data_IF_911198667652
#
_entry.id   IF_911198667652
#
_cell.length_a   1.000
_cell.length_b   1.000
_cell.length_c   1.000
_cell.angle_alpha   90.00
_cell.angle_beta   90.00
_cell.angle_gamma   90.00
#
_symmetry.space_group_name_H-M   'P 1'
#
loop_
_entity.id
_entity.type
_entity.pdbx_description
1 polymer ?
#
# COMPACT_ATOMS: atom_id res chain seq x y z
N UNK A 1 84.29 -29.50 -119.37
CA UNK A 1 83.10 -30.32 -119.85
C UNK A 1 82.12 -29.50 -120.65
N UNK A 2 81.69 -28.65 -120.62
CA UNK A 2 81.25 -27.89 -122.06
C UNK A 2 81.75 -27.16 -122.95
N UNK A 3 82.95 -27.00 -122.68
CA UNK A 3 83.92 -26.23 -123.89
C UNK A 3 84.17 -27.47 -124.47
N UNK A 4 84.36 -28.89 -123.97
CA UNK A 4 85.02 -30.01 -124.83
C UNK A 4 83.86 -30.72 -125.41
N UNK A 5 82.82 -30.77 -124.93
CA UNK A 5 81.74 -31.43 -126.14
C UNK A 5 81.70 -30.26 -126.87
N UNK A 6 82.03 -29.40 -126.89
CA UNK A 6 81.77 -28.13 -128.16
C UNK A 6 82.37 -28.80 -128.93
N UNK A 7 83.59 -28.82 -128.86
CA UNK A 7 84.78 -29.08 -129.37
C UNK A 7 85.16 -30.33 -130.15
N UNK A 8 84.35 -31.64 -129.51
CA UNK A 8 84.16 -32.95 -130.27
C UNK A 8 82.77 -33.23 -130.69
N UNK A 9 81.82 -32.19 -130.45
CA UNK A 9 80.40 -32.58 -131.82
C UNK A 9 81.47 -31.44 -133.09
N UNK A 10 82.08 -30.64 -132.87
CA UNK A 10 82.64 -30.13 -134.17
C UNK A 10 83.84 -30.95 -134.79
N UNK A 11 84.84 -31.61 -134.13
CA UNK A 11 85.07 -32.52 -134.88
C UNK A 11 84.58 -33.89 -135.43
N UNK A 12 83.33 -34.65 -134.95
CA UNK A 12 82.21 -35.34 -135.72
C UNK A 12 81.85 -34.01 -136.62
N UNK A 13 82.06 -33.41 -137.26
CA UNK A 13 81.40 -32.45 -138.45
C UNK A 13 79.99 -31.81 -138.44
N UNK A 14 79.43 -31.95 -136.83
CA UNK A 14 78.52 -30.79 -136.63
C UNK A 14 78.84 -29.07 -137.06
N UNK A 15 77.67 -28.73 -137.69
CA UNK A 15 77.89 -27.28 -137.80
C UNK A 15 77.70 -26.43 -136.67
N UNK A 16 79.08 -25.52 -136.69
CA UNK A 16 79.25 -24.55 -135.52
C UNK A 16 78.10 -23.94 -134.51
N UNK A 17 77.04 -23.61 -134.91
CA UNK A 17 75.86 -23.66 -134.64
C UNK A 17 75.56 -24.48 -134.06
N UNK A 18 75.66 -25.70 -134.20
CA UNK A 18 74.77 -27.05 -133.73
C UNK A 18 75.26 -27.37 -132.84
N UNK A 19 76.76 -27.49 -132.89
CA UNK A 19 77.72 -27.54 -131.65
C UNK A 19 77.23 -26.32 -130.44
N UNK A 20 77.36 -25.41 -130.47
CA UNK A 20 77.04 -24.35 -129.93
C UNK A 20 75.66 -24.44 -129.17
N UNK A 21 74.31 -24.66 -129.91
CA UNK A 21 73.51 -24.99 -129.11
C UNK A 21 72.96 -26.14 -128.44
N UNK A 22 73.73 -27.27 -128.53
CA UNK A 22 73.92 -28.32 -127.51
C UNK A 22 74.84 -28.02 -125.90
N UNK A 23 76.19 -27.35 -126.71
CA UNK A 23 76.65 -26.90 -125.71
C UNK A 23 75.71 -25.99 -124.21
N UNK A 24 75.04 -25.19 -125.16
CA UNK A 24 74.26 -23.77 -124.12
C UNK A 24 73.41 -25.02 -123.50
N UNK A 25 72.47 -26.20 -124.10
CA UNK A 25 71.94 -26.41 -123.55
C UNK A 25 72.44 -27.32 -122.36
N UNK A 26 73.25 -28.06 -122.66
CA UNK A 26 74.06 -28.52 -121.38
C UNK A 26 73.81 -27.72 -120.17
N UNK A 27 74.79 -26.62 -120.42
CA UNK A 27 74.78 -25.53 -119.59
C UNK A 27 73.60 -24.77 -119.09
N UNK A 28 72.33 -24.63 -119.75
CA UNK A 28 71.53 -24.84 -119.06
C UNK A 28 70.95 -25.79 -117.57
N UNK A 29 70.87 -27.10 -118.64
CA UNK A 29 70.87 -28.71 -117.36
C UNK A 29 71.58 -28.49 -116.27
N UNK A 30 73.00 -27.84 -116.76
CA UNK A 30 73.22 -27.83 -115.45
C UNK A 30 72.78 -27.10 -114.40
N UNK A 31 73.04 -25.98 -114.80
CA UNK A 31 72.26 -24.50 -114.26
C UNK A 31 71.23 -25.19 -113.10
N UNK A 32 70.14 -25.67 -113.67
CA UNK A 32 69.27 -26.14 -113.31
C UNK A 32 69.30 -27.02 -112.11
N UNK A 33 70.06 -28.08 -112.30
CA UNK A 33 70.38 -28.99 -111.58
C UNK A 33 70.93 -27.91 -109.84
N UNK A 34 72.30 -27.57 -110.07
CA UNK A 34 72.69 -26.53 -109.15
C UNK A 34 71.65 -25.53 -108.45
N UNK A 35 70.12 -24.98 -108.83
CA UNK A 35 68.95 -24.64 -108.80
C UNK A 35 68.30 -25.29 -107.86
N UNK A 36 68.59 -26.63 -108.37
CA UNK A 36 67.63 -27.71 -107.75
C UNK A 36 67.98 -28.29 -106.38
N UNK A 37 69.12 -28.06 -106.13
CA UNK A 37 70.28 -28.55 -104.85
C UNK A 37 69.91 -27.30 -104.11
N UNK A 38 69.82 -25.85 -104.51
CA UNK A 38 69.45 -24.58 -103.48
C UNK A 38 68.03 -24.60 -103.12
N UNK A 39 67.16 -25.26 -103.88
CA UNK A 39 65.95 -25.51 -103.33
C UNK A 39 65.67 -26.43 -101.85
N UNK A 40 64.98 -25.49 -100.96
CA UNK A 40 64.75 -26.30 -99.49
C UNK A 40 65.04 -27.61 -99.68
N UNK A 41 65.83 -28.28 -99.07
CA UNK A 41 65.78 -30.17 -99.13
C UNK A 41 64.49 -30.75 -98.57
N UNK A 42 64.06 -31.87 -98.58
CA UNK A 42 63.19 -32.44 -97.98
C UNK A 42 63.17 -32.66 -96.52
N UNK A 43 64.35 -32.48 -95.74
CA UNK A 43 65.04 -32.11 -94.48
C UNK A 43 64.43 -31.32 -94.04
N UNK A 44 64.36 -29.86 -94.45
CA UNK A 44 63.81 -28.69 -94.02
C UNK A 44 62.35 -28.19 -94.04
N UNK A 45 61.56 -29.40 -94.80
CA UNK A 45 60.51 -29.47 -94.98
C UNK A 45 59.85 -30.27 -93.63
N UNK A 46 60.61 -31.39 -93.49
CA UNK A 46 60.38 -32.31 -92.40
C UNK A 46 60.72 -31.12 -90.62
N UNK A 47 61.68 -30.39 -90.65
CA UNK A 47 61.91 -29.95 -89.38
C UNK A 47 61.03 -28.88 -89.41
N UNK A 48 60.38 -28.08 -90.17
CA UNK A 48 59.03 -27.38 -90.31
C UNK A 48 57.97 -27.87 -90.00
N UNK A 49 58.10 -28.78 -90.44
CA UNK A 49 56.46 -29.92 -90.20
C UNK A 49 56.67 -30.70 -88.71
N UNK A 50 57.95 -30.65 -88.51
CA UNK A 50 58.27 -30.98 -87.03
C UNK A 50 57.49 -30.19 -86.03
N UNK A 51 58.41 -28.79 -86.34
CA UNK A 51 58.12 -27.63 -85.96
C UNK A 51 56.63 -26.86 -85.48
N UNK A 52 55.95 -27.23 -86.46
CA UNK A 52 54.41 -26.97 -86.60
C UNK A 52 53.61 -27.85 -85.80
N UNK A 53 54.26 -29.63 -85.64
CA UNK A 53 53.44 -30.43 -84.69
C UNK A 53 53.59 -29.76 -83.24
N UNK A 54 54.83 -29.15 -83.09
CA UNK A 54 54.49 -28.68 -81.77
C UNK A 54 54.36 -27.49 -81.31
N UNK A 55 53.89 -26.62 -82.14
CA UNK A 55 53.37 -24.66 -81.82
C UNK A 55 51.89 -25.47 -81.96
N UNK A 56 51.33 -26.55 -82.21
CA UNK A 56 50.15 -26.74 -82.74
C UNK A 56 49.24 -27.34 -81.34
N UNK A 57 49.60 -25.86 -79.90
CA UNK A 57 48.48 -26.03 -79.31
C UNK A 57 48.13 -27.40 -78.29
N UNK A 58 48.95 -28.26 -78.27
CA UNK A 58 48.69 -29.52 -77.26
C UNK A 58 49.01 -29.35 -75.70
N UNK A 59 49.94 -28.90 -75.85
CA UNK A 59 50.76 -28.26 -74.16
C UNK A 59 50.06 -27.34 -73.51
N UNK A 60 49.83 -26.42 -74.57
CA UNK A 60 49.22 -24.86 -73.46
C UNK A 60 47.51 -25.43 -73.37
N UNK A 61 47.06 -26.03 -74.46
CA UNK A 61 45.56 -26.74 -74.50
C UNK A 61 45.01 -26.97 -73.44
N UNK A 62 46.49 -28.05 -72.83
CA UNK A 62 46.42 -29.77 -71.93
C UNK A 62 46.37 -28.70 -70.52
N UNK A 63 47.45 -27.62 -70.33
CA UNK A 63 47.49 -26.90 -69.04
C UNK A 63 46.30 -25.92 -68.79
N UNK A 64 45.29 -25.56 -70.02
CA UNK A 64 44.09 -24.67 -69.09
C UNK A 64 43.16 -25.86 -68.91
N UNK A 65 43.34 -26.47 -70.06
CA UNK A 65 42.05 -27.67 -69.56
C UNK A 65 41.78 -28.28 -68.08
N UNK A 66 44.19 -28.13 -67.79
CA UNK A 66 43.99 -29.11 -66.03
C UNK A 66 43.59 -27.81 -65.38
N UNK A 67 43.91 -26.42 -65.59
CA UNK A 67 43.69 -25.54 -64.93
C UNK A 67 42.12 -24.84 -64.99
N UNK A 68 41.29 -25.10 -66.03
CA UNK A 68 40.11 -24.87 -65.84
C UNK A 68 39.26 -26.49 -65.00
N UNK A 69 39.75 -27.32 -65.01
CA UNK A 69 39.44 -28.54 -64.32
C UNK A 69 39.84 -28.39 -62.94
N UNK A 70 40.42 -27.68 -62.43
CA UNK A 70 41.15 -27.64 -61.36
C UNK A 70 40.24 -26.14 -60.63
N UNK A 71 39.73 -25.54 -61.38
CA UNK A 71 38.74 -23.90 -61.00
C UNK A 71 37.60 -24.49 -60.99
N UNK A 72 36.36 -24.02 -59.80
CA UNK A 72 35.18 -24.60 -59.70
C UNK A 72 34.83 -26.00 -59.77
N UNK A 73 35.66 -26.92 -59.17
CA UNK A 73 34.78 -28.34 -59.25
C UNK A 73 33.74 -28.19 -58.68
N UNK A 74 32.90 -29.14 -58.82
CA UNK A 74 31.44 -29.80 -58.31
C UNK A 74 31.83 -29.70 -56.64
N UNK A 75 33.11 -30.35 -56.43
CA UNK A 75 33.37 -30.69 -55.28
C UNK A 75 33.47 -29.44 -54.27
N UNK A 76 33.72 -27.96 -54.69
CA UNK A 76 33.49 -26.90 -54.15
C UNK A 76 32.14 -26.16 -53.63
N UNK A 77 31.19 -26.62 -54.53
CA UNK A 77 30.04 -26.66 -54.96
C UNK A 77 28.89 -27.14 -53.68
N UNK A 78 29.62 -29.05 -53.90
CA UNK A 78 29.57 -29.73 -52.71
C UNK A 78 29.80 -29.77 -51.40
N UNK A 79 30.79 -28.95 -51.37
CA UNK A 79 31.37 -28.76 -50.12
C UNK A 79 30.72 -27.76 -49.08
N UNK A 80 30.31 -26.29 -50.35
CA UNK A 80 29.79 -25.04 -49.67
C UNK A 80 28.28 -25.82 -49.38
N UNK A 81 27.53 -26.98 -50.58
CA UNK A 81 26.11 -26.89 -50.32
C UNK A 81 26.28 -27.95 -48.65
N UNK A 82 27.02 -28.57 -48.50
CA UNK A 82 27.53 -29.82 -46.94
C UNK A 82 27.58 -28.61 -46.06
N UNK A 83 28.25 -27.73 -46.15
CA UNK A 83 28.38 -26.50 -44.93
C UNK A 83 27.10 -25.83 -44.45
N UNK A 84 26.40 -25.55 -46.16
CA UNK A 84 24.69 -25.02 -45.68
C UNK A 84 23.89 -25.75 -45.52
N UNK A 85 24.05 -27.30 -45.34
CA UNK A 85 23.19 -28.17 -44.95
C UNK A 85 23.10 -28.15 -43.39
N UNK A 86 24.37 -28.16 -43.03
CA UNK A 86 25.60 -28.18 -41.36
C UNK A 86 24.99 -27.00 -40.80
N UNK A 87 24.87 -25.66 -41.52
CA UNK A 87 24.15 -24.37 -40.85
C UNK A 87 22.93 -24.47 -40.48
N UNK A 88 22.81 -24.22 -39.37
CA UNK A 88 21.09 -23.85 -38.51
C UNK A 88 20.38 -24.06 -39.33
N UNK A 89 19.32 -25.18 -39.55
CA UNK A 89 18.34 -25.38 -40.20
C UNK A 89 17.00 -24.72 -38.97
N UNK A 90 15.56 -24.96 -39.77
CA UNK A 90 15.01 -24.11 -39.50
C UNK A 90 14.37 -24.79 -38.21
N UNK A 91 14.90 -26.25 -38.21
CA UNK A 91 14.49 -27.49 -36.60
C UNK A 91 15.16 -26.72 -35.57
N UNK A 92 16.75 -26.36 -35.91
CA UNK A 92 17.30 -25.61 -34.65
C UNK A 92 16.86 -24.51 -34.57
N UNK A 93 16.22 -23.65 -35.02
CA UNK A 93 15.80 -22.38 -34.63
C UNK A 93 14.17 -22.45 -33.71
N UNK A 94 13.56 -23.64 -34.38
CA UNK A 94 12.41 -24.07 -33.90
C UNK A 94 12.56 -24.57 -32.19
N UNK A 95 14.07 -25.23 -32.10
CA UNK A 95 14.54 -25.82 -30.86
C UNK A 95 14.89 -24.31 -30.07
N UNK A 96 15.31 -23.31 -30.65
CA UNK A 96 16.04 -22.82 -29.32
C UNK A 96 14.91 -21.65 -29.36
N UNK A 97 13.51 -21.55 -29.87
CA UNK A 97 12.17 -20.73 -29.99
C UNK A 97 11.70 -21.53 -28.54
N UNK A 98 11.33 -23.00 -28.73
CA UNK A 98 10.71 -23.94 -28.06
C UNK A 98 11.49 -23.77 -26.20
N UNK A 99 12.92 -23.65 -26.18
CA UNK A 99 13.50 -23.79 -25.63
C UNK A 99 13.18 -21.97 -24.40
N UNK A 100 13.58 -21.35 -25.40
CA UNK A 100 13.10 -19.85 -24.84
C UNK A 100 11.92 -19.31 -23.79
N UNK A 101 10.79 -20.03 -24.90
CA UNK A 101 9.24 -20.33 -24.32
C UNK A 101 9.69 -20.82 -22.95
N UNK A 102 10.10 -22.17 -22.89
CA UNK A 102 9.81 -22.96 -21.67
C UNK A 102 10.63 -22.28 -20.48
N UNK A 103 11.93 -21.20 -20.71
CA UNK A 103 12.63 -20.74 -19.91
C UNK A 103 11.55 -19.29 -19.58
N UNK A 104 11.01 -18.88 -20.14
CA UNK A 104 9.97 -18.03 -19.89
C UNK A 104 9.26 -18.20 -19.11
N UNK A 105 8.43 -19.46 -19.46
CA UNK A 105 7.46 -19.85 -18.59
C UNK A 105 7.71 -20.41 -17.07
N UNK A 106 8.76 -21.08 -17.18
CA UNK A 106 9.54 -21.70 -16.31
C UNK A 106 10.03 -20.38 -15.34
N UNK A 107 10.29 -19.19 -15.12
CA UNK A 107 10.91 -18.26 -14.87
C UNK A 107 9.58 -17.69 -13.97
N UNK A 108 8.12 -17.75 -15.17
CA UNK A 108 7.37 -17.17 -14.82
C UNK A 108 6.55 -17.55 -13.22
N UNK A 109 6.61 -19.00 -13.69
CA UNK A 109 6.16 -19.88 -12.75
C UNK A 109 6.81 -20.21 -11.49
N UNK A 110 8.15 -19.92 -11.13
CA UNK A 110 8.86 -19.87 -9.95
C UNK A 110 8.79 -18.13 -9.79
N UNK A 111 8.28 -17.18 -10.21
CA UNK A 111 8.17 -16.12 -9.64
C UNK A 111 6.84 -16.40 -9.05
N UNK A 112 6.03 -16.75 -9.72
CA UNK A 112 4.60 -16.98 -9.19
C UNK A 112 4.53 -17.65 -7.84
N UNK A 113 5.43 -18.99 -7.71
CA UNK A 113 5.50 -19.52 -6.88
C UNK A 113 6.07 -18.97 -5.36
N UNK A 114 7.20 -18.22 -5.76
CA UNK A 114 7.51 -17.48 -4.60
C UNK A 114 6.87 -16.62 -4.12
N UNK A 115 6.09 -15.28 -4.69
CA UNK A 115 5.10 -14.97 -4.56
C UNK A 115 3.54 -15.73 -4.26
N UNK A 116 3.39 -16.70 -4.09
CA UNK A 116 2.34 -17.91 -3.32
C UNK A 116 2.62 -17.73 -1.43
N UNK A 117 4.14 -18.50 -2.16
CA UNK A 117 4.58 -18.70 -0.63
C UNK A 117 4.38 -17.52 0.49
N UNK A 118 4.80 -16.02 -0.54
CA UNK A 118 4.73 -15.32 0.44
C UNK A 118 3.35 -14.72 0.83
N UNK A 119 2.59 -15.01 -0.02
CA UNK A 119 1.00 -14.59 0.49
C UNK A 119 0.37 -15.89 1.75
N UNK A 120 0.99 -17.01 1.35
CA UNK A 120 0.81 -18.12 2.64
C UNK A 120 1.34 -17.84 3.80
N UNK A 121 2.62 -17.14 4.01
CA UNK A 121 3.16 -16.69 5.17
C UNK A 121 2.19 -15.98 5.52
N UNK A 122 2.14 -15.07 5.01
CA UNK A 122 1.18 -13.70 5.48
C UNK A 122 0.13 -13.33 5.71
N UNK A 123 -0.31 -14.66 4.99
CA UNK A 123 -2.27 -13.73 4.99
C UNK A 123 -3.03 -14.67 6.31
N UNK A 124 -3.65 -13.88 6.58
CA UNK A 124 -4.74 -14.35 8.04
C UNK A 124 -5.14 -15.14 7.70
N UNK A 125 -5.16 -16.30 8.85
CA UNK A 125 -6.26 -17.43 8.63
C UNK A 125 -7.72 -16.83 8.92
N UNK A 126 -8.19 -18.15 8.72
CA UNK A 126 -9.74 -18.17 9.10
C UNK A 126 -9.50 -18.25 10.82
N UNK A 127 -8.42 -18.91 11.55
CA UNK A 127 -8.32 -19.13 12.84
C UNK A 127 -7.94 -17.83 13.21
N UNK A 128 -7.02 -17.23 13.01
CA UNK A 128 -6.84 -16.10 13.19
C UNK A 128 -7.55 -14.70 13.36
N UNK A 129 -8.91 -14.79 12.48
CA UNK A 129 -9.82 -13.76 12.65
C UNK A 129 -10.54 -14.35 13.92
N UNK A 130 -11.02 -15.49 13.80
CA UNK A 130 -11.51 -15.65 15.13
C UNK A 130 -10.99 -15.80 16.28
N UNK A 131 -9.96 -15.83 16.48
CA UNK A 131 -9.09 -15.60 17.61
C UNK A 131 -9.38 -13.88 18.18
N UNK A 132 -8.66 -13.11 16.88
CA UNK A 132 -9.08 -11.56 16.70
C UNK A 132 -10.50 -11.12 17.78
N UNK A 133 -11.42 -11.66 16.79
CA UNK A 133 -12.71 -11.36 17.18
C UNK A 133 -13.49 -12.02 18.73
N UNK A 134 -12.57 -13.49 19.06
CA UNK A 134 -13.05 -13.88 20.75
C UNK A 134 -12.33 -12.66 21.55
N UNK A 135 -11.09 -12.75 21.18
CA UNK A 135 -10.29 -10.99 22.08
C UNK A 135 -11.05 -10.11 21.98
N UNK A 136 -11.72 -9.31 21.00
CA UNK A 136 -12.58 -8.32 20.77
C UNK A 136 -14.08 -8.31 21.64
N UNK A 137 -14.04 -9.74 21.46
CA UNK A 137 -15.92 -9.80 22.46
C UNK A 137 -15.18 -9.40 23.93
N UNK A 138 -14.10 -10.48 24.50
CA UNK A 138 -13.92 -10.25 25.80
C UNK A 138 -13.52 -9.01 26.10
N UNK A 139 -12.71 -8.05 25.27
CA UNK A 139 -12.47 -6.46 25.37
C UNK A 139 -13.80 -5.82 26.06
N UNK A 140 -14.43 -6.27 25.14
CA UNK A 140 -16.04 -5.87 24.85
C UNK A 140 -16.51 -5.76 26.16
N UNK A 141 -16.97 -7.15 26.74
CA UNK A 141 -17.53 -7.70 27.93
C UNK A 141 -16.64 -7.24 29.38
N UNK A 142 -15.50 -6.86 29.41
CA UNK A 142 -14.04 -6.39 30.31
C UNK A 142 -14.51 -5.14 30.76
N UNK A 143 -14.87 -4.29 29.53
CA UNK A 143 -15.51 -2.88 29.72
C UNK A 143 -16.73 -2.48 30.24
N UNK A 144 -17.51 -3.57 30.02
CA UNK A 144 -18.88 -3.24 30.13
C UNK A 144 -18.96 -3.93 31.99
N UNK A 145 -18.43 -4.68 32.11
CA UNK A 145 -18.11 -5.48 33.92
C UNK A 145 -17.10 -4.26 34.45
N UNK A 146 -16.34 -3.40 34.01
CA UNK A 146 -15.53 -2.53 34.62
C UNK A 146 -16.45 -0.76 34.89
N UNK A 147 -17.26 -0.86 33.75
CA UNK A 147 -18.06 0.23 34.21
C UNK A 147 -19.62 0.17 35.18
N UNK A 148 -19.65 -1.05 35.03
CA UNK A 148 -20.65 -1.47 35.86
C UNK A 148 -19.90 -1.76 37.26
N UNK A 149 -19.10 -2.14 37.58
CA UNK A 149 -18.30 -2.15 38.63
C UNK A 149 -17.98 -0.67 39.77
N UNK A 150 -17.80 0.19 39.16
CA UNK A 150 -17.88 1.78 39.26
C UNK A 150 -19.35 2.30 39.70
N UNK A 151 -20.19 1.70 38.43
CA UNK A 151 -21.23 2.38 39.24
C UNK A 151 -22.30 1.20 40.64
N UNK A 152 -21.82 0.29 40.83
CA UNK A 152 -21.84 -0.40 41.95
C UNK A 152 -21.19 0.05 43.45
N UNK A 153 -19.96 0.43 43.08
CA UNK A 153 -19.13 1.52 43.93
C UNK A 153 -19.98 2.56 44.31
N UNK A 154 -20.35 3.27 43.13
CA UNK A 154 -21.03 4.34 43.58
C UNK A 154 -22.06 4.43 44.44
N UNK A 155 -22.81 3.10 44.01
CA UNK A 155 -24.47 2.94 44.89
C UNK A 155 -24.20 2.50 46.06
N UNK A 156 -23.18 1.41 46.31
CA UNK A 156 -22.66 1.30 47.80
C UNK A 156 -22.45 2.38 48.57
N UNK A 157 -21.92 3.26 47.86
CA UNK A 157 -21.36 4.39 49.07
C UNK A 157 -22.64 5.60 49.08
N UNK A 158 -23.68 5.28 48.29
CA UNK A 158 -24.28 6.49 48.56
C UNK A 158 -26.02 5.63 48.78
N UNK A 159 -26.16 4.26 48.98
CA UNK A 159 -27.53 3.62 49.12
C UNK A 159 -27.32 3.97 50.72
N UNK A 160 -28.69 4.06 51.23
CA UNK A 160 -29.05 4.51 52.97
C UNK A 160 -29.04 2.71 53.12
N UNK A 161 -28.00 2.51 54.26
CA UNK A 161 -28.04 1.18 54.97
C UNK A 161 -29.09 0.94 55.91
N UNK A 162 -29.41 -0.49 56.61
CA UNK A 162 -30.13 -0.38 57.74
C UNK A 162 -29.85 0.31 58.53
N UNK A 163 -28.66 0.77 58.81
CA UNK A 163 -28.05 1.40 60.03
C UNK A 163 -28.53 2.77 59.95
N UNK A 164 -28.66 3.43 58.84
CA UNK A 164 -29.06 4.60 58.72
C UNK A 164 -31.06 4.49 58.89
N UNK A 165 -31.61 3.59 58.57
CA UNK A 165 -32.80 3.16 58.56
C UNK A 165 -33.32 3.58 60.07
N UNK A 166 -32.15 2.46 60.89
CA UNK A 166 -32.36 2.17 62.50
C UNK A 166 -32.15 4.31 63.07
N UNK A 167 -30.90 4.70 62.60
CA UNK A 167 -30.82 5.62 63.34
C UNK A 167 -32.62 6.58 62.94
N UNK A 168 -32.50 7.02 61.73
CA UNK A 168 -33.99 7.33 61.51
C UNK A 168 -35.40 6.83 62.69
N UNK A 169 -35.69 5.33 62.41
CA UNK A 169 -36.49 4.99 62.96
C UNK A 169 -36.06 5.56 64.78
N UNK A 170 -35.04 5.49 65.81
CA UNK A 170 -34.90 6.10 66.26
C UNK A 170 -35.35 7.44 67.08
N UNK A 171 -34.87 8.41 65.91
CA UNK A 171 -35.46 9.85 65.71
C UNK A 171 -36.37 10.17 65.44
N UNK A 172 -37.60 9.21 64.81
CA UNK A 172 -38.63 9.57 64.96
C UNK A 172 -39.65 8.76 66.33
N UNK A 173 -39.26 7.94 66.54
CA UNK A 173 -39.72 7.83 68.18
C UNK A 173 -39.21 8.66 68.87
N UNK A 174 -38.12 9.15 69.09
CA UNK A 174 -37.67 10.42 70.06
C UNK A 174 -38.56 11.59 69.97
N UNK A 175 -38.87 11.94 68.26
CA UNK A 175 -39.90 12.81 68.28
C UNK A 175 -41.39 12.87 68.32
N UNK A 176 -41.64 11.15 68.61
CA UNK A 176 -43.57 10.66 68.53
C UNK A 176 -43.18 11.06 70.30
N UNK A 177 -42.17 11.02 71.26
CA UNK A 177 -42.34 11.03 72.51
C UNK A 177 -42.33 12.45 72.73
N UNK A 178 -41.84 13.51 72.08
CA UNK A 178 -41.51 15.28 72.68
C UNK A 178 -42.50 15.58 71.45
N UNK A 179 -43.41 15.18 70.57
CA UNK A 179 -44.65 16.27 70.08
C UNK A 179 -45.34 16.37 71.23
N UNK A 180 -45.70 17.39 70.78
CA UNK A 180 -47.09 18.27 71.52
C UNK A 180 -48.42 17.37 71.04
N UNK A 181 -48.73 16.57 71.98
CA UNK A 181 -49.90 15.55 71.35
C UNK A 181 -51.62 17.07 71.58
N UNK A 182 -52.23 16.11 70.69
CA UNK A 182 -53.37 16.62 70.79
C UNK A 182 -54.10 16.89 71.91
N UNK A 183 -53.92 15.69 73.17
CA UNK A 183 -54.17 15.52 74.63
C UNK A 183 -53.40 17.17 75.50
N UNK A 184 -52.22 17.17 75.04
CA UNK A 184 -51.32 18.21 75.93
C UNK A 184 -52.15 19.48 76.04
N UNK A 185 -52.49 19.89 74.55
CA UNK A 185 -53.16 21.20 74.21
C UNK A 185 -54.85 21.07 74.91
N UNK A 186 -55.42 19.53 74.44
CA UNK A 186 -56.63 20.16 75.43
C UNK A 186 -56.36 20.41 77.29
N UNK A 187 -55.54 19.72 77.78
CA UNK A 187 -54.99 20.02 79.33
C UNK A 187 -54.80 21.71 79.23
N UNK A 188 -53.88 22.11 78.33
CA UNK A 188 -53.51 23.52 78.53
C UNK A 188 -54.78 23.97 77.94
N UNK A 189 -55.88 24.37 77.60
CA UNK A 189 -57.18 24.81 77.07
C UNK A 189 -57.66 24.80 78.35
N UNK A 190 -58.21 23.63 78.89
CA UNK A 190 -58.90 23.44 80.36
C UNK A 190 -58.06 23.71 81.05
N UNK A 191 -56.60 24.19 81.22
CA UNK A 191 -56.26 25.00 82.52
C UNK A 191 -56.00 26.20 82.16
N UNK A 192 -55.97 26.52 80.88
CA UNK A 192 -56.83 28.04 80.87
C UNK A 192 -58.14 28.98 80.89
N UNK A 193 -59.00 28.06 80.54
CA UNK A 193 -60.43 28.34 80.74
C UNK A 193 -60.34 28.29 82.94
N UNK A 194 -59.89 27.49 83.54
CA UNK A 194 -60.00 27.22 84.61
C UNK A 194 -58.69 29.15 85.54
N UNK A 195 -58.27 29.22 84.76
CA UNK A 195 -57.04 30.22 85.36
C UNK A 195 -58.61 31.48 84.65
N UNK A 196 -59.04 31.35 83.22
CA UNK A 196 -60.01 32.35 83.27
C UNK A 196 -60.81 32.79 84.06
N UNK A 197 -61.63 31.36 84.78
CA UNK A 197 -62.66 31.81 85.71
C UNK A 197 -62.24 32.27 87.42
N UNK A 198 -60.96 31.69 87.84
CA UNK A 198 -60.29 32.45 88.97
C UNK A 198 -60.05 33.61 89.06
N UNK A 199 -58.97 33.65 87.67
CA UNK A 199 -58.88 35.18 87.73
C UNK A 199 -59.62 36.64 88.13
N UNK A 200 -59.49 37.58 88.94
CA UNK A 200 -60.10 38.70 89.37
C UNK A 200 -60.22 39.24 87.98
N UNK A 201 -61.26 39.24 87.81
CA UNK A 201 -61.16 39.98 86.29
C UNK A 201 -61.67 41.33 86.53
N UNK A 202 -61.26 42.20 85.09
CA UNK A 202 -61.59 43.62 85.24
C UNK A 202 -62.73 44.38 86.31
N UNK A 203 -63.93 43.07 85.71
CA UNK A 203 -65.37 43.79 86.31
C UNK A 203 -64.71 43.31 87.99
N UNK A 204 -64.41 42.58 88.43
CA UNK A 204 -64.13 42.49 90.12
C UNK A 204 -63.56 43.45 90.80
N UNK A 205 -62.46 43.86 90.00
CA UNK A 205 -61.69 45.74 90.53
C UNK A 205 -63.07 46.71 90.21
N UNK A 206 -63.58 46.92 88.95
CA UNK A 206 -64.63 47.83 88.98
C UNK A 206 -65.16 47.57 90.36
N UNK A 207 -65.86 46.67 90.82
CA UNK A 207 -67.16 46.29 91.62
C UNK A 207 -66.36 46.39 93.24
N UNK A 208 -64.97 46.59 93.27
CA UNK A 208 -64.13 47.00 94.12
C UNK A 208 -64.27 48.38 94.24
N UNK A 209 -63.60 48.77 93.35
CA UNK A 209 -63.57 50.39 93.22
C UNK A 209 -65.18 50.81 93.87
N UNK A 210 -66.21 50.54 93.65
CA UNK A 210 -67.35 50.80 93.67
C UNK A 210 -67.47 50.71 95.39
N UNK A 211 -67.02 49.75 95.71
CA UNK A 211 -67.12 49.43 97.30
C UNK A 211 -66.33 50.04 97.92
N UNK A 212 -65.61 50.35 97.49
CA UNK A 212 -64.18 51.29 98.06
C UNK A 212 -64.88 52.78 98.22
N UNK A 213 -65.52 53.42 96.89
CA UNK A 213 -66.23 54.54 97.12
C UNK A 213 -66.88 54.25 97.87
N UNK A 214 -68.16 53.63 98.35
CA UNK A 214 -68.49 53.33 99.27
C UNK A 214 -68.80 53.47 100.59
N UNK A 215 -67.79 52.73 100.79
CA UNK A 215 -67.13 53.06 102.46
C UNK A 215 -66.42 54.35 102.26
N UNK A 216 -65.53 54.68 101.26
CA UNK A 216 -65.45 56.19 101.96
C UNK A 216 -65.88 57.46 101.98
N UNK A 217 -67.03 56.95 101.31
CA UNK A 217 -68.40 58.07 101.51
C UNK A 217 -68.94 57.72 102.94
N UNK A 218 -69.21 56.28 103.65
CA UNK A 218 -70.08 56.22 104.95
C UNK A 218 -68.82 56.87 105.40
N UNK A 219 -67.63 56.64 105.77
CA UNK A 219 -66.66 57.06 106.63
C UNK A 219 -67.13 58.95 106.76
N UNK A 220 -66.86 59.70 105.82
CA UNK A 220 -67.01 61.03 105.86
C UNK A 220 -68.10 61.37 106.04
N UNK A 221 -68.99 60.26 106.54
CA UNK A 221 -70.60 60.69 106.68
C UNK A 221 -70.04 60.21 108.61
N UNK A 222 -69.80 59.19 108.75
CA UNK A 222 -69.25 59.26 110.01
C UNK A 222 -68.72 60.17 111.05
N UNK A 223 -67.50 60.85 109.99
CA UNK A 223 -66.46 61.46 110.33
C UNK A 223 -66.95 62.82 110.86
N UNK A 224 -68.05 63.19 109.85
CA UNK A 224 -69.28 64.48 109.96
C UNK A 224 -70.09 64.78 111.45
N UNK A 225 -70.45 63.25 111.75
CA UNK A 225 -71.35 63.34 112.76
C UNK A 225 -70.81 63.11 114.02
N UNK A 226 -69.35 62.34 113.83
CA UNK A 226 -68.61 62.51 115.28
C UNK A 226 -67.83 63.96 115.18
N UNK A 227 -67.50 64.68 114.28
CA UNK A 227 -67.18 66.08 114.42
C UNK A 227 -68.53 67.18 114.85
N UNK A 228 -69.67 66.81 114.35
CA UNK A 228 -71.12 67.61 114.76
C UNK A 228 -71.32 67.16 116.29
N UNK A 229 -70.96 66.21 116.77
CA UNK A 229 -71.20 65.19 118.35
C UNK A 229 -70.03 66.22 118.71
N UNK A 230 -69.12 66.21 119.13
CA UNK A 230 -67.56 66.52 119.16
C UNK A 230 -67.82 68.27 119.79
N UNK A 231 -68.37 69.32 118.45
CA UNK A 231 -68.76 70.24 118.57
C UNK A 231 -70.06 70.80 119.38
N UNK A 232 -71.19 70.00 119.45
CA UNK A 232 -72.29 69.75 120.07
C UNK A 232 -71.74 70.05 121.56
N UNK A 233 -71.12 68.71 122.28
CA UNK A 233 -70.36 68.89 123.65
C UNK A 233 -69.65 70.02 123.91
N UNK A 234 -68.94 70.36 123.30
CA UNK A 234 -68.36 71.53 123.75
C UNK A 234 -68.67 72.64 123.71
N UNK A 235 -69.88 72.96 122.87
CA UNK A 235 -71.07 74.19 122.90
C UNK A 235 -71.74 74.36 124.72
N UNK A 236 -72.33 72.99 125.16
CA UNK A 236 -73.01 72.47 125.89
C UNK A 236 -72.16 72.67 127.17
N UNK A 237 -70.65 72.60 127.46
CA UNK A 237 -69.67 73.01 128.05
C UNK A 237 -69.18 74.17 128.32
N UNK A 238 -69.27 74.68 127.21
CA UNK A 238 -69.10 76.44 127.15
C UNK A 238 -70.43 77.17 127.94
N UNK A 239 -71.44 76.51 127.21
CA UNK A 239 -72.61 77.51 127.88
C UNK A 239 -72.96 76.81 129.69
N UNK A 240 -72.55 75.93 129.87
CA UNK A 240 -72.22 75.60 131.21
C UNK A 240 -71.51 76.54 132.07
N UNK A 241 -70.49 76.99 131.86
CA UNK A 241 -69.48 77.69 132.56
C UNK A 241 -69.45 79.19 132.07
N UNK A 242 -70.87 79.65 131.20
CA UNK A 242 -70.49 80.82 131.32
C UNK A 242 -72.16 81.43 131.13
N UNK A 243 -73.18 81.36 132.72
CA UNK A 243 -74.53 81.50 132.39
C UNK A 243 -74.92 83.08 132.75
N UNK A 244 -74.49 84.08 131.46
CA UNK A 244 -75.07 85.41 131.92
C UNK A 244 -76.36 85.91 132.79
#
# INVERSE_FOLDING_TARGET
>A
MIRELYEALKEAGASEEKAAAAAEVLAGFMRLDERLEALATKEDLAEVRAELSRMATREDLAEVRAELSRMATKEDLAEVRAELSRMATKEDLAEVRADLLRMATQESVSALDKRLSHVEEHMATKEDLAEVRGELARMATQESVSALDKRLSHVEEHMATKEDLAKVEARLSHVEEHMVTKEDLAKVEARLSHVEEHMVTKGDFSKLEVRVATLEARLGVMQWLMGATFLGIVALVIRSFWPG
#
